data_IF_155244912513
#
_entry.id   IF_155244912513
#
_cell.length_a   1.000
_cell.length_b   1.000
_cell.length_c   1.000
_cell.angle_alpha   90.00
_cell.angle_beta   90.00
_cell.angle_gamma   90.00
#
_symmetry.space_group_name_H-M   'P 1'
#
loop_
_entity.id
_entity.type
_entity.pdbx_description
1 polymer ?
#
# COMPACT_ATOMS: atom_id res chain seq x y z
N UNK A 1 0.56 11.09 33.31
CA UNK A 1 0.57 11.95 31.64
C UNK A 1 1.90 12.08 31.03
N UNK A 2 2.64 12.07 31.27
CA UNK A 2 4.12 11.47 31.07
C UNK A 2 4.10 10.61 29.89
N UNK A 3 3.82 9.19 30.19
CA UNK A 3 3.31 8.19 29.20
C UNK A 3 2.80 8.76 27.90
N UNK A 4 1.11 9.14 28.41
CA UNK A 4 0.66 10.02 27.68
C UNK A 4 1.04 10.25 26.16
N UNK A 5 2.15 11.31 26.79
CA UNK A 5 2.28 12.23 26.13
C UNK A 5 3.29 11.74 25.36
N UNK A 6 4.20 11.19 25.75
CA UNK A 6 5.45 10.20 24.92
C UNK A 6 5.03 9.00 23.89
N UNK A 7 3.53 8.76 24.54
CA UNK A 7 2.70 7.48 23.28
C UNK A 7 2.39 8.40 21.99
N UNK A 8 1.95 9.40 22.33
CA UNK A 8 1.25 10.48 21.29
C UNK A 8 1.89 11.10 20.33
N UNK A 9 3.37 11.45 21.26
CA UNK A 9 4.27 11.96 20.49
C UNK A 9 4.85 10.69 19.26
N UNK A 10 4.89 9.96 20.00
CA UNK A 10 5.83 8.80 18.64
C UNK A 10 4.85 8.47 17.66
N UNK A 11 3.42 8.06 18.00
CA UNK A 11 2.37 7.98 17.36
C UNK A 11 2.48 9.42 16.46
N UNK A 12 2.36 10.32 16.07
CA UNK A 12 2.31 10.97 15.38
C UNK A 12 3.65 10.93 14.65
N UNK A 13 4.77 11.18 15.06
CA UNK A 13 6.22 10.59 14.35
C UNK A 13 6.37 9.39 13.39
N UNK A 14 5.61 8.46 14.13
CA UNK A 14 5.10 7.49 13.26
C UNK A 14 4.53 7.05 11.61
N UNK A 15 3.56 8.47 12.05
CA UNK A 15 2.76 8.60 10.75
C UNK A 15 3.16 9.60 9.81
N UNK A 16 4.12 10.38 10.51
CA UNK A 16 4.83 11.48 9.42
C UNK A 16 5.85 10.56 8.67
N UNK A 17 6.42 9.00 9.26
CA UNK A 17 7.69 8.16 8.89
C UNK A 17 6.67 6.91 7.81
N UNK A 18 5.39 6.93 8.53
CA UNK A 18 4.76 6.17 7.14
C UNK A 18 4.47 7.16 5.93
N UNK A 19 4.39 8.07 6.16
CA UNK A 19 4.22 9.54 5.16
C UNK A 19 5.47 9.77 4.21
N UNK A 20 6.42 9.70 4.62
CA UNK A 20 7.41 9.85 4.30
C UNK A 20 8.30 8.45 2.93
N UNK A 21 7.74 7.80 3.99
CA UNK A 21 7.95 6.03 3.14
C UNK A 21 6.99 6.20 1.72
N UNK A 22 5.58 6.94 2.05
CA UNK A 22 4.67 6.35 1.05
C UNK A 22 5.02 7.63 -0.31
N UNK A 23 6.07 8.43 0.38
CA UNK A 23 6.23 9.93 -0.61
C UNK A 23 7.91 8.78 -1.31
N UNK A 24 8.09 8.26 -0.49
CA UNK A 24 9.93 7.93 -1.02
C UNK A 24 9.28 6.81 -2.02
N UNK A 25 8.58 5.73 -1.90
CA UNK A 25 7.96 4.56 -2.87
C UNK A 25 7.59 5.17 -4.31
N UNK A 26 6.91 6.77 -4.03
CA UNK A 26 6.53 7.49 -5.54
C UNK A 26 7.26 7.67 -6.09
N UNK A 27 8.56 8.79 -5.53
CA UNK A 27 9.75 9.13 -6.40
C UNK A 27 10.70 8.21 -6.63
N UNK A 28 10.74 6.83 -5.62
CA UNK A 28 12.58 6.52 -5.75
C UNK A 28 11.84 5.32 -4.99
N UNK A 29 11.68 4.44 -6.05
CA UNK A 29 11.11 2.99 -5.93
C UNK A 29 12.22 1.97 -5.28
N UNK A 30 13.15 2.17 -6.20
CA UNK A 30 14.72 1.50 -5.75
C UNK A 30 15.10 1.46 -4.36
N UNK A 31 15.32 3.26 -4.12
CA UNK A 31 15.83 3.63 -2.52
C UNK A 31 14.01 2.72 -1.75
N UNK A 32 13.33 2.94 -1.63
CA UNK A 32 11.91 2.04 -0.95
C UNK A 32 12.57 0.90 -0.78
N UNK A 33 12.86 -0.07 -1.60
CA UNK A 33 13.50 -1.47 -1.10
C UNK A 33 14.65 -1.44 -0.14
N UNK A 34 15.91 -0.73 0.12
CA UNK A 34 16.12 -0.28 1.03
C UNK A 34 15.96 0.26 1.97
N UNK A 35 14.68 0.93 2.46
CA UNK A 35 13.98 1.72 3.55
C UNK A 35 13.77 1.06 4.84
N UNK A 36 13.19 -0.25 4.61
CA UNK A 36 12.97 -1.15 5.39
C UNK A 36 13.85 -1.03 6.88
N UNK A 37 15.03 -1.33 6.59
CA UNK A 37 15.96 -1.55 7.34
C UNK A 37 16.18 -0.12 8.37
N UNK A 38 15.86 0.96 7.59
CA UNK A 38 15.45 2.34 8.24
C UNK A 38 14.76 2.89 9.45
N UNK A 39 14.11 1.94 9.22
CA UNK A 39 12.76 2.18 10.45
C UNK A 39 12.99 1.25 11.38
N UNK A 40 13.76 0.56 11.86
CA UNK A 40 14.40 -0.02 13.00
C UNK A 40 15.52 0.40 13.50
N UNK A 41 15.93 1.88 12.77
CA UNK A 41 16.87 2.68 13.59
C UNK A 41 15.81 4.18 14.17
N UNK A 42 15.19 4.82 13.23
CA UNK A 42 14.60 5.61 13.04
C UNK A 42 13.43 5.89 14.44
N UNK A 43 12.78 4.62 14.36
CA UNK A 43 11.98 4.20 15.75
C UNK A 43 11.60 4.51 17.11
N UNK A 44 13.36 3.47 17.68
CA UNK A 44 14.22 4.27 18.74
C UNK A 44 14.48 5.08 18.69
N UNK A 45 15.05 5.90 18.11
CA UNK A 45 15.61 7.34 17.79
C UNK A 45 14.51 8.28 18.26
N UNK A 46 13.10 8.32 17.73
CA UNK A 46 11.52 8.79 17.56
C UNK A 46 11.53 8.93 19.03
N UNK A 47 11.41 7.45 19.94
CA UNK A 47 11.22 6.87 21.30
C UNK A 47 12.13 7.76 21.98
N UNK A 48 13.35 7.73 21.48
CA UNK A 48 14.32 8.33 22.59
C UNK A 48 14.41 10.29 22.52
N UNK A 49 13.68 10.60 21.60
CA UNK A 49 13.52 12.23 21.62
C UNK A 49 12.65 12.23 22.09
N UNK A 50 11.20 11.57 22.02
CA UNK A 50 10.10 12.51 22.22
C UNK A 50 10.19 12.09 24.21
N UNK A 51 10.80 10.89 24.29
CA UNK A 51 10.61 10.53 26.10
C UNK A 51 11.51 11.80 26.73
N UNK A 52 12.36 11.93 25.65
CA UNK A 52 13.78 13.61 26.45
C UNK A 52 12.72 14.67 26.40
N UNK A 53 11.91 14.79 25.61
CA UNK A 53 11.24 16.16 25.48
C UNK A 53 9.91 16.10 26.25
N UNK A 54 9.25 14.78 27.01
CA UNK A 54 8.42 14.86 27.87
C UNK A 54 9.07 14.49 29.12
N UNK A 55 10.32 14.35 29.16
CA UNK A 55 10.77 13.92 30.90
C UNK A 55 10.48 14.59 31.71
N UNK A 56 10.77 16.46 31.60
CA UNK A 56 10.15 17.69 32.53
C UNK A 56 8.74 16.74 33.53
N UNK A 57 7.89 15.99 32.65
CA UNK A 57 6.58 15.94 33.07
C UNK A 57 6.58 14.56 34.05
N UNK A 58 7.54 14.26 34.47
CA UNK A 58 7.97 13.18 35.52
C UNK A 58 7.90 14.19 36.77
N UNK A 59 8.16 15.03 36.73
CA UNK A 59 8.88 16.26 38.03
C UNK A 59 8.03 17.76 38.37
N UNK A 60 7.00 17.42 36.97
CA UNK A 60 6.04 18.91 37.02
C UNK A 60 4.50 18.01 37.60
N UNK A 61 4.57 16.91 37.53
CA UNK A 61 3.19 16.29 38.10
C UNK A 61 3.15 16.16 39.80
N UNK A 62 2.38 16.52 40.02
CA UNK A 62 2.19 16.40 41.48
C UNK A 62 1.00 15.86 41.88
N UNK A 63 0.65 15.07 43.01
CA UNK A 63 -0.38 14.72 43.46
C UNK A 63 -1.55 14.90 44.66
N UNK A 64 -1.69 16.13 44.49
CA UNK A 64 -2.76 16.91 45.56
C UNK A 64 -4.29 16.48 45.05
N UNK A 65 -4.17 15.85 46.20
CA UNK A 65 -5.57 14.37 46.48
C UNK A 65 -6.97 15.48 45.76
N UNK A 66 -7.79 14.53 45.50
CA UNK A 66 -7.96 13.48 44.29
C UNK A 66 -7.06 13.12 42.98
N UNK A 67 -7.15 14.69 42.49
CA UNK A 67 -6.84 15.06 41.02
C UNK A 67 -5.06 15.15 40.58
N UNK A 68 -5.02 14.46 39.34
CA UNK A 68 -3.42 14.90 39.34
C UNK A 68 -3.56 16.68 38.48
N UNK A 69 -2.60 17.06 39.24
CA UNK A 69 -2.48 18.52 38.46
C UNK A 69 -0.86 18.71 38.08
N UNK A 70 -0.80 19.59 37.48
CA UNK A 70 0.91 20.00 36.75
C UNK A 70 0.46 21.56 37.34
N UNK A 71 1.95 21.54 37.71
CA UNK A 71 2.66 22.34 38.92
C UNK A 71 3.41 23.05 37.82
N UNK A 72 3.42 24.30 37.77
CA UNK A 72 5.01 24.90 37.55
C UNK A 72 6.35 24.37 38.01
N UNK A 73 6.80 23.91 37.00
CA UNK A 73 8.41 23.48 36.95
C UNK A 73 9.27 24.80 37.49
N UNK A 74 10.09 24.82 38.31
CA UNK A 74 11.35 25.55 39.18
C UNK A 74 10.21 26.87 39.49
N UNK A 75 9.13 26.54 39.87
CA UNK A 75 8.22 27.95 40.29
C UNK A 75 8.63 29.28 39.13
N UNK A 76 8.57 29.11 38.22
CA UNK A 76 8.37 29.75 36.99
C UNK A 76 7.53 29.81 36.28
N UNK A 77 6.78 30.42 35.74
CA UNK A 77 5.58 30.10 34.99
C UNK A 77 5.93 30.13 33.22
N UNK A 78 6.97 30.94 33.09
CA UNK A 78 7.37 31.56 31.63
C UNK A 78 8.14 29.84 31.64
N UNK A 79 8.86 29.31 32.37
CA UNK A 79 10.05 28.20 31.93
C UNK A 79 8.80 27.35 31.66
N UNK A 80 7.72 27.13 32.00
CA UNK A 80 6.65 25.90 31.92
C UNK A 80 5.78 26.55 30.69
N UNK A 81 5.45 27.49 30.47
CA UNK A 81 5.21 27.21 28.93
C UNK A 81 5.90 27.43 27.65
N UNK A 82 7.06 27.65 27.90
CA UNK A 82 8.23 27.31 27.04
C UNK A 82 8.27 25.94 26.36
N UNK A 83 8.16 25.15 27.82
CA UNK A 83 8.43 23.65 27.57
C UNK A 83 7.14 22.95 27.18
N UNK A 84 5.87 23.54 27.73
CA UNK A 84 4.18 23.36 26.21
C UNK A 84 4.34 23.62 25.33
N UNK A 85 4.69 24.75 24.70
CA UNK A 85 5.12 25.00 23.39
C UNK A 85 6.46 24.41 22.41
N UNK A 86 7.58 23.92 23.25
CA UNK A 86 8.26 23.11 22.72
C UNK A 86 8.10 21.58 22.38
N UNK A 87 6.97 21.31 23.34
CA UNK A 87 6.21 20.08 23.16
C UNK A 87 5.44 20.07 21.78
N UNK A 88 4.55 21.17 21.91
CA UNK A 88 3.42 21.75 20.89
C UNK A 88 3.86 21.43 19.62
N UNK A 89 5.16 22.15 19.47
CA UNK A 89 6.04 22.29 18.21
C UNK A 89 6.57 21.45 17.91
N UNK A 90 7.00 20.28 18.64
CA UNK A 90 7.76 19.09 18.14
C UNK A 90 6.61 17.48 17.88
N UNK A 91 5.96 18.02 18.69
CA UNK A 91 4.90 16.46 18.84
C UNK A 91 3.91 16.83 18.08
N UNK A 92 3.51 17.77 17.83
CA UNK A 92 2.79 18.08 16.82
C UNK A 92 2.55 18.90 15.52
N UNK A 93 3.06 20.18 16.22
CA UNK A 93 3.20 20.88 14.42
C UNK A 93 3.92 21.06 13.29
N UNK A 94 5.31 19.97 13.59
CA UNK A 94 6.40 19.70 12.65
C UNK A 94 5.66 18.16 11.94
N UNK A 95 5.51 17.39 12.96
CA UNK A 95 5.01 16.34 12.54
C UNK A 95 3.75 16.30 11.21
N UNK A 96 2.77 17.63 11.52
CA UNK A 96 1.97 17.56 10.67
C UNK A 96 1.88 18.38 9.70
N UNK A 97 3.06 19.27 9.75
CA UNK A 97 3.06 20.11 8.34
C UNK A 97 3.98 19.55 7.39
N UNK A 98 4.84 18.66 8.14
CA UNK A 98 5.54 17.98 7.28
C UNK A 98 4.59 17.10 6.36
N UNK A 99 3.97 15.98 6.89
CA UNK A 99 3.03 14.94 7.04
C UNK A 99 1.90 15.71 5.66
N UNK A 100 1.30 16.99 6.10
CA UNK A 100 0.73 17.91 5.27
C UNK A 100 1.64 18.05 3.43
N UNK A 101 2.83 18.58 3.85
CA UNK A 101 3.52 18.87 2.60
C UNK A 101 4.01 17.43 1.70
N UNK A 102 4.23 16.95 2.47
CA UNK A 102 5.18 15.50 1.51
C UNK A 102 3.42 14.83 0.90
N UNK A 103 2.64 14.63 1.61
CA UNK A 103 0.65 14.09 1.20
C UNK A 103 0.38 15.01 -0.38
N UNK A 104 0.34 15.96 0.26
CA UNK A 104 0.21 17.46 -1.17
C UNK A 104 0.73 17.15 -2.03
N UNK A 105 2.46 17.11 -1.53
CA UNK A 105 3.09 16.45 -3.01
C UNK A 105 2.90 15.59 -4.24
N UNK A 106 3.09 14.24 -3.12
CA UNK A 106 2.11 13.14 -3.65
C UNK A 106 1.29 13.39 -4.58
N UNK A 107 -0.45 14.31 -4.16
CA UNK A 107 -1.28 14.75 -4.57
C UNK A 107 -1.18 15.03 -5.91
N UNK A 108 -0.08 16.18 -5.87
CA UNK A 108 -0.13 17.72 -6.80
C UNK A 108 0.55 16.90 -7.97
N UNK A 109 2.04 16.07 -7.61
CA UNK A 109 2.81 15.66 -9.05
C UNK A 109 2.34 14.41 -9.22
N UNK A 110 2.04 14.09 -10.52
CA UNK A 110 1.94 13.02 -11.39
C UNK A 110 3.29 12.25 -11.17
N UNK A 111 3.27 11.17 -10.79
CA UNK A 111 4.49 9.88 -10.82
C UNK A 111 5.31 10.05 -11.82
N UNK A 112 6.58 9.96 -11.66
CA UNK A 112 7.35 10.13 -12.44
C UNK A 112 7.14 8.68 -13.58
N UNK A 113 7.13 8.72 -14.93
CA UNK A 113 6.77 8.08 -16.01
C UNK A 113 7.49 6.52 -15.75
N UNK A 114 8.43 6.51 -14.87
CA UNK A 114 9.15 5.23 -14.99
C UNK A 114 8.35 4.08 -14.28
N UNK A 115 7.27 4.58 -13.64
CA UNK A 115 6.15 3.70 -12.99
C UNK A 115 5.42 2.58 -14.33
N UNK A 116 5.16 3.33 -15.64
CA UNK A 116 4.37 2.84 -16.38
C UNK A 116 5.64 2.11 -17.55
N UNK A 117 6.81 1.81 -17.14
CA UNK A 117 7.26 0.65 -17.82
C UNK A 117 7.25 -0.82 -16.91
N UNK A 118 7.35 -1.01 -15.53
CA UNK A 118 6.75 -1.92 -14.25
C UNK A 118 5.48 -2.72 -14.86
N UNK A 119 4.33 -1.51 -15.36
CA UNK A 119 3.28 -1.90 -15.57
C UNK A 119 3.04 -2.69 -16.44
N UNK A 120 3.62 -2.08 -17.93
CA UNK A 120 3.97 -2.94 -19.33
C UNK A 120 4.51 -4.66 -19.00
N UNK A 121 5.49 -4.54 -17.92
CA UNK A 121 6.36 -5.89 -17.70
C UNK A 121 5.11 -6.80 -17.12
N UNK A 122 4.17 -6.22 -16.18
CA UNK A 122 3.72 -7.14 -15.10
C UNK A 122 1.83 -7.55 -16.45
N UNK A 123 1.09 -6.34 -17.48
CA UNK A 123 0.35 -6.75 -18.00
C UNK A 123 0.82 -7.60 -19.37
N UNK A 124 2.26 -7.67 -19.70
CA UNK A 124 2.73 -8.83 -20.26
C UNK A 124 3.08 -10.25 -19.93
N UNK A 125 2.82 -10.33 -18.37
CA UNK A 125 3.13 -11.40 -17.83
C UNK A 125 1.81 -12.02 -17.40
N UNK A 126 0.38 -11.31 -17.98
CA UNK A 126 -1.21 -11.43 -17.69
C UNK A 126 -1.74 -12.05 -19.26
N UNK A 127 -0.60 -11.87 -20.30
CA UNK A 127 -1.86 -12.69 -21.60
C UNK A 127 -0.31 -13.19 -22.08
N UNK A 128 0.20 -14.39 -21.52
CA UNK A 128 0.42 -15.60 -21.69
C UNK A 128 -0.64 -16.15 -22.32
N UNK A 129 -1.79 -15.78 -23.44
CA UNK A 129 -2.78 -16.78 -23.45
C UNK A 129 -2.13 -17.73 -24.06
N UNK A 130 -2.51 -18.95 -23.21
CA UNK A 130 -2.00 -20.63 -23.48
C UNK A 130 -3.04 -20.33 -24.52
N UNK A 131 -4.12 -20.28 -24.88
CA UNK A 131 -5.42 -19.99 -25.81
C UNK A 131 -4.85 -19.38 -26.93
N UNK A 132 -4.34 -18.36 -26.82
CA UNK A 132 -3.83 -17.96 -28.36
C UNK A 132 -3.07 -18.82 -29.34
N UNK A 133 -1.63 -19.99 -28.78
CA UNK A 133 -1.41 -20.58 -29.46
C UNK A 133 -2.26 -22.06 -29.94
N UNK A 134 -3.32 -22.68 -28.84
CA UNK A 134 -4.51 -23.13 -28.75
C UNK A 134 -5.76 -22.88 -30.08
N UNK A 135 -5.69 -21.34 -30.29
CA UNK A 135 -6.51 -20.80 -31.60
C UNK A 135 -5.75 -20.78 -32.83
N UNK A 136 -4.62 -20.50 -32.47
CA UNK A 136 -3.59 -20.67 -33.81
C UNK A 136 -4.11 -22.16 -34.39
N UNK A 137 -3.54 -23.24 -33.28
CA UNK A 137 -3.88 -24.17 -33.51
C UNK A 137 -4.77 -24.97 -34.41
N UNK A 138 -6.00 -24.37 -33.84
CA UNK A 138 -7.23 -24.81 -34.05
C UNK A 138 -7.54 -23.85 -35.57
N UNK A 139 -7.55 -23.01 -36.41
CA UNK A 139 -7.10 -22.11 -37.36
C UNK A 139 -6.10 -22.69 -38.44
N UNK A 140 -5.75 -23.17 -37.79
CA UNK A 140 -4.57 -24.50 -39.20
C UNK A 140 -5.43 -25.94 -39.20
N UNK A 141 -6.13 -26.51 -38.42
CA UNK A 141 -6.64 -27.66 -38.88
C UNK A 141 -8.31 -27.46 -39.67
N UNK A 142 -8.63 -25.90 -39.44
CA UNK A 142 -9.80 -25.53 -40.18
C UNK A 142 -9.07 -25.29 -41.53
N UNK A 143 -8.49 -24.67 -41.80
CA UNK A 143 -7.35 -24.45 -43.22
C UNK A 143 -7.06 -25.79 -44.34
N UNK A 144 -7.53 -27.05 -43.56
CA UNK A 144 -7.35 -28.64 -44.30
C UNK A 144 -8.16 -28.78 -44.47
N UNK A 145 -9.42 -28.84 -44.28
CA UNK A 145 -10.89 -29.42 -43.81
C UNK A 145 -11.57 -28.12 -45.48
N UNK A 146 -10.96 -27.18 -45.76
CA UNK A 146 -11.62 -26.47 -46.44
C UNK A 146 -10.77 -26.09 -48.09
N UNK A 147 -10.17 -27.49 -47.99
CA UNK A 147 -9.54 -27.63 -49.51
C UNK A 147 -10.75 -27.58 -50.32
N UNK A 148 -11.41 -26.97 -51.10
CA UNK A 148 -12.51 -26.89 -52.51
C UNK A 148 -13.24 -25.88 -52.20
N UNK A 149 -13.06 -25.22 -52.90
CA UNK A 149 -14.27 -24.10 -53.59
C UNK A 149 -13.66 -22.59 -53.60
N UNK A 150 -13.22 -22.24 -54.30
CA UNK A 150 -13.35 -20.77 -54.73
C UNK A 150 -12.22 -19.72 -54.43
N UNK A 151 -11.90 -19.35 -55.37
CA UNK A 151 -10.55 -18.15 -55.81
C UNK A 151 -11.84 -16.77 -55.55
N UNK A 152 -11.54 -16.41 -54.41
CA UNK A 152 -12.41 -14.86 -54.11
C UNK A 152 -10.46 -14.26 -53.84
N UNK A 153 -9.86 -13.69 -54.93
CA UNK A 153 -9.58 -12.38 -54.17
C UNK A 153 -10.08 -11.22 -53.01
N UNK A 154 -9.67 -11.12 -51.93
CA UNK A 154 -10.23 -10.35 -51.29
C UNK A 154 -8.66 -9.35 -50.56
N UNK A 155 -8.96 -8.26 -51.66
CA UNK A 155 -7.99 -7.14 -51.39
C UNK A 155 -7.82 -6.80 -49.45
N UNK A 156 -6.40 -7.13 -49.17
CA UNK A 156 -5.67 -6.63 -48.11
C UNK A 156 -5.23 -4.87 -48.43
N UNK A 157 -6.47 -4.52 -48.38
CA UNK A 157 -6.33 -3.46 -47.98
C UNK A 157 -6.35 -2.17 -46.86
N UNK A 158 -5.08 -1.55 -46.32
CA UNK A 158 -4.86 -1.11 -44.98
C UNK A 158 -6.39 -0.66 -44.23
N UNK A 159 -5.51 -1.51 -43.05
CA UNK A 159 -6.45 -1.52 -41.87
C UNK A 159 -5.79 -1.59 -40.65
N UNK A 160 -4.53 -1.81 -40.81
CA UNK A 160 -3.42 -1.85 -39.50
C UNK A 160 -2.90 -0.69 -38.96
N UNK A 161 -3.43 0.19 -38.79
CA UNK A 161 -2.83 1.80 -38.00
C UNK A 161 -3.59 2.09 -37.50
N UNK A 162 -4.92 2.09 -37.58
CA UNK A 162 -6.13 2.80 -36.41
C UNK A 162 -5.64 2.22 -35.14
N UNK A 163 -5.55 0.40 -35.22
CA UNK A 163 -5.99 0.15 -33.93
C UNK A 163 -4.28 0.15 -33.15
N UNK A 164 -3.24 0.39 -33.55
CA UNK A 164 -1.94 1.08 -32.36
C UNK A 164 -2.23 2.25 -31.99
N UNK A 165 -3.13 3.17 -32.20
CA UNK A 165 -3.16 4.34 -31.71
C UNK A 165 -3.99 4.47 -30.10
N UNK A 166 -4.99 3.58 -29.94
CA UNK A 166 -5.71 3.61 -29.08
C UNK A 166 -5.94 2.86 -28.44
N UNK A 167 -4.13 2.59 -27.99
CA UNK A 167 -3.71 2.36 -26.91
C UNK A 167 -3.09 3.50 -26.12
N UNK A 168 -4.10 4.84 -26.49
CA UNK A 168 -3.70 6.01 -25.55
C UNK A 168 -4.02 5.85 -24.10
N UNK A 169 -3.16 5.86 -23.72
CA UNK A 169 -3.34 6.56 -21.99
C UNK A 169 -4.23 6.33 -21.31
N UNK A 170 -4.56 5.01 -20.84
CA UNK A 170 -5.49 4.58 -20.27
C UNK A 170 -4.61 4.71 -18.88
N UNK A 171 -4.45 5.68 -18.40
CA UNK A 171 -3.73 6.00 -16.90
C UNK A 171 -4.79 5.00 -15.98
N UNK A 172 -3.98 3.97 -15.90
CA UNK A 172 -4.42 2.93 -14.76
C UNK A 172 -5.17 3.36 -13.31
N UNK A 173 -6.57 3.56 -13.25
CA UNK A 173 -7.09 4.06 -12.08
C UNK A 173 -6.78 3.56 -10.81
N UNK A 174 -6.22 2.38 -11.18
CA UNK A 174 -6.43 1.54 -9.57
C UNK A 174 -5.27 1.92 -8.36
N UNK A 175 -4.02 2.74 -8.74
CA UNK A 175 -3.40 3.14 -7.94
C UNK A 175 -3.74 4.18 -7.08
N UNK A 176 -4.65 4.76 -7.65
CA UNK A 176 -4.52 6.17 -6.79
C UNK A 176 -5.39 5.75 -5.50
N UNK A 177 -6.63 4.96 -5.28
CA UNK A 177 -7.64 4.53 -4.69
C UNK A 177 -7.21 3.91 -2.91
N UNK A 178 -5.84 3.32 -3.15
CA UNK A 178 -4.97 3.19 -1.93
C UNK A 178 -4.76 4.50 -1.44
N UNK A 179 -3.93 5.09 -1.82
CA UNK A 179 -3.74 6.55 -2.05
C UNK A 179 -4.54 7.58 -1.13
N UNK A 180 -5.62 7.91 -1.38
CA UNK A 180 -7.08 8.75 -0.96
C UNK A 180 -7.26 7.91 0.49
N UNK A 181 -7.42 6.57 0.81
CA UNK A 181 -7.82 6.07 1.28
C UNK A 181 -7.14 6.48 3.10
N UNK A 182 -5.40 6.09 2.31
CA UNK A 182 -4.32 6.71 3.37
C UNK A 182 -4.49 8.10 3.67
N UNK A 183 -4.31 9.07 2.78
CA UNK A 183 -4.55 10.37 2.82
C UNK A 183 -6.30 10.67 3.79
N UNK A 184 -7.24 10.02 3.34
CA UNK A 184 -8.27 10.13 4.77
C UNK A 184 -7.77 9.99 6.36
N UNK A 185 -7.35 8.81 6.20
CA UNK A 185 -6.76 8.52 7.72
C UNK A 185 -6.27 9.67 8.37
N UNK A 186 -5.05 10.19 7.40
CA UNK A 186 -4.23 10.58 8.41
C UNK A 186 -5.01 12.06 8.44
N UNK A 187 -5.78 12.59 7.67
CA UNK A 187 -6.53 13.66 7.59
C UNK A 187 -7.89 13.55 8.90
N UNK A 188 -7.91 12.38 8.81
CA UNK A 188 -9.23 12.07 10.11
C UNK A 188 -8.14 11.91 11.46
N UNK A 189 -7.34 11.39 11.30
CA UNK A 189 -6.50 11.71 12.84
C UNK A 189 -5.85 13.02 13.11
N UNK A 190 -5.78 13.64 12.19
CA UNK A 190 -5.61 15.32 12.14
C UNK A 190 -6.62 16.29 12.94
N UNK A 191 -7.87 15.76 12.17
CA UNK A 191 -9.15 16.51 12.70
C UNK A 191 -9.51 15.91 14.30
N UNK A 192 -9.36 14.56 14.83
CA UNK A 192 -9.37 14.43 16.11
C UNK A 192 -8.39 15.02 17.20
N UNK A 193 -6.96 15.05 16.91
CA UNK A 193 -6.03 15.36 17.68
C UNK A 193 -6.34 17.24 17.79
N UNK A 194 -6.69 17.90 16.84
CA UNK A 194 -6.84 19.62 16.58
C UNK A 194 -7.63 20.09 17.97
N UNK A 195 -8.65 19.92 17.93
CA UNK A 195 -9.80 20.43 19.04
C UNK A 195 -8.87 20.72 20.67
N UNK A 196 -8.11 19.46 21.14
CA UNK A 196 -6.91 19.71 22.23
C UNK A 196 -5.77 20.29 21.86
N UNK A 197 -5.23 20.25 21.32
CA UNK A 197 -3.88 20.60 20.38
C UNK A 197 -4.22 22.67 20.35
N UNK A 198 -5.08 22.44 19.68
CA UNK A 198 -6.57 24.08 19.68
C UNK A 198 -6.49 24.99 20.97
N UNK A 199 -7.17 23.67 21.86
CA UNK A 199 -7.30 24.47 22.96
C UNK A 199 -5.96 24.79 24.27
N UNK A 200 -5.10 23.47 23.94
CA UNK A 200 -3.44 23.96 24.86
C UNK A 200 -2.78 25.00 24.25
N UNK A 201 -3.16 25.53 23.01
CA UNK A 201 -2.56 26.43 22.08
C UNK A 201 -2.88 28.03 22.63
N UNK A 202 -4.68 28.36 22.65
CA UNK A 202 -5.58 29.18 23.08
C UNK A 202 -4.89 29.53 24.19
N UNK A 203 -4.83 28.17 25.45
CA UNK A 203 -4.28 28.56 27.18
C UNK A 203 -2.82 29.08 26.97
N UNK A 204 -1.80 28.50 25.78
CA UNK A 204 -0.90 29.15 25.96
C UNK A 204 -0.33 30.82 25.34
N UNK A 205 -1.44 31.30 24.64
CA UNK A 205 -1.16 32.79 24.61
C UNK A 205 -2.49 33.62 25.26
N UNK A 206 -3.12 32.95 26.29
CA UNK A 206 -3.38 33.73 27.48
C UNK A 206 -4.70 34.73 26.49
N UNK A 207 -5.27 34.25 25.60
CA UNK A 207 -6.65 34.68 25.16
C UNK A 207 -7.91 34.82 25.89
N UNK A 208 -8.41 35.42 26.57
CA UNK A 208 -8.66 35.74 27.17
C UNK A 208 -10.15 35.39 27.42
N UNK A 209 -11.23 35.89 26.00
CA UNK A 209 -11.92 35.72 25.81
C UNK A 209 -12.37 34.76 25.14
N UNK A 210 -11.90 33.72 24.57
CA UNK A 210 -12.02 32.85 23.86
C UNK A 210 -11.38 31.67 25.00
N UNK A 211 -10.70 31.70 26.23
CA UNK A 211 -9.98 30.85 27.31
C UNK A 211 -11.25 30.58 28.02
N UNK A 212 -12.16 31.84 28.52
CA UNK A 212 -13.61 31.70 29.07
C UNK A 212 -14.80 30.97 28.35
N UNK A 213 -14.78 30.58 27.16
CA UNK A 213 -15.69 30.24 26.55
C UNK A 213 -15.11 28.47 26.39
N UNK A 214 -13.88 28.14 26.35
CA UNK A 214 -13.26 27.09 26.10
C UNK A 214 -13.02 26.30 27.63
N UNK A 215 -12.68 26.84 28.25
CA UNK A 215 -12.77 26.52 29.88
C UNK A 215 -13.82 25.78 30.51
N UNK A 216 -15.14 26.10 29.74
CA UNK A 216 -16.08 25.42 30.19
C UNK A 216 -15.49 23.54 29.91
N UNK A 217 -16.08 22.72 31.33
CA UNK A 217 -15.23 21.51 31.63
C UNK A 217 -16.17 20.24 29.91
N UNK A 218 -17.45 20.79 30.02
CA UNK A 218 -17.68 19.71 28.70
C UNK A 218 -17.02 19.99 27.28
N UNK A 219 -16.47 20.84 26.96
CA UNK A 219 -15.64 20.82 25.70
C UNK A 219 -14.65 20.32 25.78
N UNK A 220 -13.55 20.91 26.84
CA UNK A 220 -12.17 20.40 27.70
C UNK A 220 -12.59 18.74 27.36
N UNK A 221 -13.51 17.96 28.15
CA UNK A 221 -13.62 16.43 28.19
C UNK A 221 -14.37 16.12 26.69
N UNK A 222 -14.93 16.71 25.52
CA UNK A 222 -15.37 16.19 24.78
C UNK A 222 -13.84 16.41 23.66
N UNK A 223 -12.98 16.96 23.53
CA UNK A 223 -11.70 17.57 22.93
C UNK A 223 -10.97 16.35 23.13
N UNK A 224 -10.69 15.99 24.67
CA UNK A 224 -10.01 14.77 25.08
C UNK A 224 -10.35 13.79 24.87
N UNK A 225 -11.54 13.50 25.27
CA UNK A 225 -12.46 12.07 24.74
C UNK A 225 -11.69 12.18 23.02
N UNK A 226 -12.03 12.89 21.69
CA UNK A 226 -11.80 13.03 20.53
C UNK A 226 -10.38 12.90 20.36
N UNK A 227 -9.53 13.32 21.06
CA UNK A 227 -8.23 12.67 21.20
C UNK A 227 -7.93 11.56 21.53
N UNK A 228 -8.75 10.62 22.66
CA UNK A 228 -8.31 9.16 22.96
C UNK A 228 -9.05 8.45 21.42
N UNK A 229 -9.82 9.13 20.90
CA UNK A 229 -10.86 8.21 19.95
C UNK A 229 -9.78 7.96 18.45
N UNK A 230 -8.77 8.49 18.82
CA UNK A 230 -7.96 8.65 17.63
C UNK A 230 -6.87 7.15 17.67
N UNK A 231 -6.78 6.45 18.93
CA UNK A 231 -6.07 5.29 19.24
C UNK A 231 -6.89 4.18 18.35
N UNK A 232 -8.40 4.14 19.03
CA UNK A 232 -8.99 3.36 18.10
C UNK A 232 -9.30 3.29 16.86
N UNK A 233 -9.43 4.38 16.09
CA UNK A 233 -9.56 4.78 15.20
C UNK A 233 -8.11 4.36 14.46
N UNK A 234 -6.88 4.06 15.15
CA UNK A 234 -5.60 3.93 14.55
C UNK A 234 -5.71 2.33 14.68
N UNK A 235 -5.65 2.25 15.83
CA UNK A 235 -5.86 0.51 15.94
C UNK A 235 -6.84 -0.46 14.66
N UNK A 236 -8.31 0.36 14.64
CA UNK A 236 -8.82 -0.48 13.80
C UNK A 236 -8.37 0.06 12.07
N UNK A 237 -8.04 0.42 12.12
CA UNK A 237 -7.09 1.27 10.80
C UNK A 237 -6.21 0.14 10.49
N UNK A 238 -4.76 0.23 11.47
CA UNK A 238 -3.50 -0.86 11.39
C UNK A 238 -4.22 -2.32 11.26
N UNK A 239 -5.44 -2.47 11.88
CA UNK A 239 -5.96 -4.04 11.35
C UNK A 239 -6.73 -4.61 10.39
N UNK A 240 -7.36 -3.54 9.75
CA UNK A 240 -7.86 -3.62 8.77
C UNK A 240 -7.15 -3.74 7.42
N UNK A 241 -5.73 -2.83 7.42
CA UNK A 241 -5.02 -2.54 6.93
C UNK A 241 -4.13 -4.63 6.37
N UNK A 242 -3.66 -4.84 7.71
CA UNK A 242 -2.84 -5.84 7.96
C UNK A 242 -4.05 -6.98 7.45
N UNK A 243 -4.77 -7.16 7.74
CA UNK A 243 -5.88 -8.13 7.25
C UNK A 243 -6.00 -8.16 5.71
N UNK A 244 -6.10 -6.78 4.98
CA UNK A 244 -6.41 -6.94 3.59
C UNK A 244 -5.04 -7.30 3.03
N UNK A 245 -3.93 -7.07 3.32
CA UNK A 245 -2.46 -7.25 2.92
C UNK A 245 -2.25 -8.45 3.15
N UNK A 246 -2.79 -9.43 4.34
CA UNK A 246 -2.22 -10.75 4.51
C UNK A 246 -2.88 -11.57 3.54
N UNK A 247 -4.67 -11.51 3.69
CA UNK A 247 -5.66 -12.36 3.07
C UNK A 247 -5.13 -12.37 1.47
N UNK A 248 -4.61 -11.11 1.07
CA UNK A 248 -4.44 -11.01 -0.49
C UNK A 248 -3.44 -11.36 -1.10
N UNK A 249 -2.08 -11.27 -0.12
CA UNK A 249 -0.58 -12.23 -0.32
C UNK A 249 -0.93 -13.73 -0.19
N UNK A 250 -1.64 -13.99 0.68
CA UNK A 250 -2.27 -15.62 1.08
C UNK A 250 -2.74 -16.11 -0.59
N UNK A 251 -3.86 -15.14 -1.11
CA UNK A 251 -4.83 -15.13 -2.06
C UNK A 251 -3.55 -15.39 -3.46
N UNK A 252 -2.65 -14.70 -3.67
CA UNK A 252 -1.69 -14.44 -4.20
C UNK A 252 -1.01 -15.65 -4.32
N UNK A 253 -0.61 -16.17 -3.16
CA UNK A 253 0.53 -17.25 -3.33
C UNK A 253 -0.34 -18.70 -3.90
N UNK A 254 -1.68 -18.78 -2.96
CA UNK A 254 -2.43 -19.38 -3.44
C UNK A 254 -2.68 -19.98 -5.03
N UNK A 255 -2.94 -18.66 -5.43
CA UNK A 255 -2.96 -19.19 -7.31
C UNK A 255 -1.86 -19.13 -7.76
N UNK A 256 -0.91 -19.22 -7.28
CA UNK A 256 0.86 -19.52 -7.78
C UNK A 256 0.62 -20.59 -7.99
N UNK A 257 0.59 -21.12 -6.52
CA UNK A 257 0.83 -22.70 -6.32
C UNK A 257 -0.40 -23.84 -7.27
N UNK A 258 -1.18 -23.01 -7.22
CA UNK A 258 -2.69 -24.26 -8.11
C UNK A 258 -1.95 -23.83 -9.43
N UNK A 259 -1.26 -22.76 -10.29
CA UNK A 259 -1.24 -22.79 -11.28
C UNK A 259 0.38 -23.88 -11.56
N UNK A 260 1.41 -23.31 -10.49
CA UNK A 260 2.46 -24.63 -10.72
C UNK A 260 1.67 -26.16 -10.47
N UNK A 261 1.10 -26.36 -10.10
CA UNK A 261 0.34 -27.71 -9.61
C UNK A 261 -0.46 -28.30 -10.91
N UNK A 262 -0.97 -27.28 -11.66
CA UNK A 262 -1.99 -27.62 -13.39
C UNK A 262 -0.88 -27.32 -14.09
N UNK A 263 0.10 -26.99 -14.24
CA UNK A 263 0.86 -26.97 -15.16
C UNK A 263 1.93 -28.21 -15.15
N UNK A 264 2.18 -29.04 -13.77
CA UNK A 264 3.20 -29.79 -13.54
C UNK A 264 2.11 -31.11 -14.30
N UNK A 265 0.73 -31.42 -13.97
CA UNK A 265 -0.16 -32.09 -14.20
C UNK A 265 -0.31 -32.30 -15.90
N UNK A 266 -0.11 -30.94 -16.64
CA UNK A 266 -0.60 -31.08 -18.02
C UNK A 266 0.67 -31.11 -18.61
N UNK A 267 2.14 -31.14 -17.94
CA UNK A 267 3.10 -31.94 -18.68
C UNK A 267 2.95 -33.04 -18.34
N UNK A 268 2.75 -34.07 -17.20
CA UNK A 268 2.52 -35.46 -17.08
C UNK A 268 1.64 -35.91 -18.05
N UNK A 269 1.18 -35.66 -18.69
CA UNK A 269 -0.40 -35.95 -19.40
C UNK A 269 0.21 -35.78 -20.82
N UNK A 270 0.96 -34.50 -21.16
CA UNK A 270 1.47 -34.51 -22.20
C UNK A 270 2.66 -35.55 -22.83
N UNK A 271 3.66 -36.26 -21.78
CA UNK A 271 4.13 -37.20 -21.85
C UNK A 271 3.69 -38.74 -21.74
N UNK A 272 2.93 -38.43 -21.01
CA UNK A 272 1.55 -39.93 -21.23
C UNK A 272 0.87 -40.31 -22.65
N UNK A 273 0.60 -39.53 -23.16
CA UNK A 273 0.14 -39.22 -24.54
C UNK A 273 1.69 -39.85 -25.38
N UNK A 274 2.35 -38.33 -25.50
CA UNK A 274 3.90 -39.16 -26.19
C UNK A 274 4.13 -40.25 -25.99
N UNK A 275 3.85 -41.06 -25.08
CA UNK A 275 4.72 -42.49 -24.78
C UNK A 275 3.97 -43.08 -25.48
N UNK A 276 2.29 -43.17 -25.10
CA UNK A 276 1.02 -43.88 -25.53
C UNK A 276 1.39 -43.84 -27.46
N UNK A 277 1.45 -42.45 -28.17
CA UNK A 277 1.60 -42.74 -28.87
C UNK A 277 3.14 -43.35 -30.28
N UNK A 278 4.11 -43.34 -29.09
CA UNK A 278 5.27 -43.72 -29.49
C UNK A 278 4.97 -45.44 -29.55
N UNK A 279 4.02 -45.88 -28.41
CA UNK A 279 3.59 -47.51 -28.26
C UNK A 279 2.81 -48.17 -29.61
N UNK A 280 1.88 -46.82 -30.31
CA UNK A 280 0.94 -47.08 -31.21
C UNK A 280 1.40 -47.06 -32.23
N UNK A 281 2.59 -46.30 -32.89
CA UNK A 281 3.22 -46.28 -34.07
C UNK A 281 3.98 -47.51 -33.62
N UNK A 282 4.92 -48.04 -32.98
CA UNK A 282 5.55 -49.13 -32.67
C UNK A 282 4.56 -50.51 -33.59
N UNK A 283 3.67 -50.94 -32.98
CA UNK A 283 2.64 -51.43 -33.49
C UNK A 283 2.42 -51.33 -34.99
N UNK A 284 2.46 -50.68 -35.64
CA UNK A 284 1.67 -50.37 -36.80
C UNK A 284 2.81 -50.72 -37.84
N UNK A 285 4.07 -50.57 -37.31
CA UNK A 285 5.24 -51.32 -38.39
C UNK A 285 5.31 -52.83 -37.96
N UNK A 286 5.11 -53.17 -36.90
CA UNK A 286 5.49 -54.83 -36.88
C UNK A 286 4.85 -55.44 -37.65
N UNK A 287 3.41 -54.82 -38.07
CA UNK A 287 2.32 -55.66 -38.98
C UNK A 287 2.18 -55.90 -40.54
N UNK A 288 3.50 -55.11 -40.53
CA UNK A 288 3.48 -54.98 -42.06
C UNK A 288 4.43 -55.42 -42.79
N UNK A 289 5.71 -56.11 -41.61
CA UNK A 289 6.45 -56.76 -42.00
C UNK A 289 6.44 -58.33 -42.13
N UNK A 290 5.16 -58.74 -41.86
CA UNK A 290 4.69 -60.38 -41.86
C UNK A 290 4.18 -60.70 -43.17
N UNK A 291 3.56 -59.84 -43.92
CA UNK A 291 2.95 -59.85 -45.45
C UNK A 291 3.31 -60.09 -46.21
N UNK A 292 4.77 -59.93 -46.01
CA UNK A 292 5.91 -60.19 -47.68
C UNK A 292 6.58 -61.67 -47.73
N UNK A 293 6.76 -62.65 -47.19
CA UNK A 293 7.07 -63.69 -46.75
C UNK A 293 6.57 -65.38 -46.98
N UNK A 294 5.15 -65.10 -48.26
CA UNK A 294 4.34 -66.43 -48.19
C UNK A 294 3.91 -66.06 -49.96
N UNK A 295 5.23 -65.60 -50.64
CA UNK A 295 5.50 -66.33 -52.20
C UNK A 295 6.97 -66.46 -52.48
N UNK A 296 7.44 -67.92 -52.68
CA UNK A 296 8.18 -68.65 -53.38
C UNK A 296 7.51 -69.74 -53.38
#
# INVERSE_FOLDING_TARGET
>A
MFILHTATGVSKWCWLFVSTLRFTAVYHPLWHLRQWRLGNRCVPLIFTISAAINAWLLWAVTTDSPFCTTMPFLGSYEANRYLHAAEIVWSYLLPICTTFILDARVMIMNPPRLMAISTIQKSSSCKFDYNAEANLARKEKRKRQDGIWGIRKRNWSHGSEASMKAIGFASCPRYRTPLYHWLAITTLNLILNTPDVLLRLIALFEITSLSELLSRPSITIAARSLYFAQFVVNAIYLTSFVFRRNVRLNRGREMTVTSIKSAEITMKLVEQMNDANVRAGGKKRRSKTDTETTTL
#
